data_IF_769488590845
#
_entry.id   IF_769488590845
#
_cell.length_a   1.000
_cell.length_b   1.000
_cell.length_c   1.000
_cell.angle_alpha   90.00
_cell.angle_beta   90.00
_cell.angle_gamma   90.00
#
_symmetry.space_group_name_H-M   'P 1'
#
loop_
_entity.id
_entity.type
_entity.pdbx_description
1 polymer ?
#
# COMPACT_ATOMS: atom_id res chain seq x y z
N UNK A 1 -21.29 -8.22 -35.98
CA UNK A 1 -20.78 -8.00 -35.32
C UNK A 1 -21.20 -6.99 -33.56
N UNK A 2 -20.90 -7.61 -32.20
CA UNK A 2 -21.21 -6.40 -31.30
C UNK A 2 -19.61 -6.06 -31.10
N UNK A 3 -19.82 -4.60 -30.65
CA UNK A 3 -19.06 -3.95 -29.97
C UNK A 3 -18.16 -4.34 -29.29
N UNK A 4 -16.87 -4.03 -29.24
CA UNK A 4 -15.46 -4.61 -28.15
C UNK A 4 -16.15 -4.16 -27.17
N UNK A 5 -15.69 -4.77 -26.04
CA UNK A 5 -15.93 -4.74 -24.72
C UNK A 5 -15.13 -3.35 -24.46
N UNK A 6 -15.56 -2.79 -23.33
CA UNK A 6 -14.96 -1.39 -23.10
C UNK A 6 -14.30 -1.77 -21.02
N UNK A 7 -13.08 -1.64 -20.97
CA UNK A 7 -12.27 -1.52 -19.91
C UNK A 7 -12.42 -0.25 -19.60
N UNK A 8 -12.71 -0.36 -18.32
CA UNK A 8 -12.47 1.33 -17.07
C UNK A 8 -11.81 1.12 -16.26
N UNK A 9 -11.26 1.80 -15.76
CA UNK A 9 -10.12 1.98 -14.03
C UNK A 9 -11.25 2.62 -13.17
N UNK A 10 -11.73 1.96 -12.55
CA UNK A 10 -12.78 2.37 -11.23
C UNK A 10 -11.66 2.96 -9.99
N UNK A 11 -12.03 3.96 -9.52
CA UNK A 11 -11.58 4.45 -8.36
C UNK A 11 -12.81 4.27 -7.49
N UNK A 12 -12.26 4.33 -5.73
CA UNK A 12 -13.41 4.54 -4.68
C UNK A 12 -14.48 5.07 -5.16
N UNK A 13 -14.14 6.24 -5.73
CA UNK A 13 -15.48 7.72 -5.69
C UNK A 13 -15.94 7.66 -6.80
N UNK A 14 -15.86 6.85 -7.58
CA UNK A 14 -16.49 6.13 -8.87
C UNK A 14 -18.15 5.15 -8.50
N UNK A 15 -17.95 4.85 -7.19
CA UNK A 15 -19.26 3.51 -6.79
C UNK A 15 -19.83 4.46 -5.54
N UNK A 16 -21.23 4.17 -5.90
CA UNK A 16 -22.40 4.36 -4.93
C UNK A 16 -22.05 3.94 -3.77
N UNK A 17 -22.01 4.60 -2.53
CA UNK A 17 -21.41 4.33 -0.78
C UNK A 17 -21.63 2.90 -0.43
N UNK A 18 -22.47 1.86 -0.89
CA UNK A 18 -22.80 0.87 -0.38
C UNK A 18 -22.07 -0.92 -0.92
N UNK A 19 -20.51 -0.43 -2.02
CA UNK A 19 -20.07 -1.69 -2.34
C UNK A 19 -18.61 -0.95 -1.90
N UNK A 20 -17.94 -2.34 -0.71
CA UNK A 20 -16.97 -2.01 -0.12
C UNK A 20 -15.74 -2.58 -1.29
N UNK A 21 -15.55 -1.95 -2.49
CA UNK A 21 -14.49 -2.04 -3.32
C UNK A 21 -13.18 -1.49 -3.17
N UNK A 22 -12.11 -1.72 -2.41
CA UNK A 22 -11.13 -1.54 -2.06
C UNK A 22 -10.02 -1.13 -3.62
N UNK A 23 -8.76 -0.91 -3.26
CA UNK A 23 -8.22 0.18 -4.40
C UNK A 23 -8.63 0.44 -5.77
N UNK A 24 -8.04 1.44 -6.69
CA UNK A 24 -8.67 1.69 -8.14
C UNK A 24 -8.38 -0.06 -8.75
N UNK A 25 -9.70 -0.07 -9.60
CA UNK A 25 -10.05 -1.97 -10.14
C UNK A 25 -10.09 -1.82 -11.62
N UNK A 26 -9.95 -2.70 -12.25
CA UNK A 26 -10.52 -2.56 -13.46
C UNK A 26 -11.25 -3.26 -13.93
N UNK A 27 -12.74 -2.89 -14.42
CA UNK A 27 -13.50 -3.15 -14.60
C UNK A 27 -14.28 -3.25 -16.50
N UNK A 28 -14.82 -4.55 -16.67
CA UNK A 28 -15.77 -4.64 -17.91
C UNK A 28 -17.00 -3.57 -17.69
N UNK A 29 -17.57 -2.75 -19.05
CA UNK A 29 -18.86 -2.54 -18.85
C UNK A 29 -19.81 -3.51 -19.09
N UNK A 30 -20.66 -3.56 -18.98
CA UNK A 30 -21.79 -4.41 -19.44
C UNK A 30 -22.86 -3.83 -19.67
N UNK A 31 -23.71 -2.87 -19.24
CA UNK A 31 -24.73 -1.99 -19.97
C UNK A 31 -24.66 -0.90 -19.39
N UNK A 32 -24.86 0.23 -20.62
CA UNK A 32 -25.24 1.59 -20.43
C UNK A 32 -26.58 2.01 -20.66
N UNK A 33 -27.01 2.80 -19.78
CA UNK A 33 -28.58 3.19 -19.87
C UNK A 33 -28.99 4.67 -19.28
N UNK A 34 -28.63 5.46 -20.02
CA UNK A 34 -29.07 6.93 -19.82
C UNK A 34 -27.88 7.43 -19.26
N UNK A 35 -27.90 7.90 -17.81
CA UNK A 35 -26.93 8.90 -17.22
C UNK A 35 -26.39 7.35 -16.56
N UNK A 36 -26.70 6.18 -16.48
CA UNK A 36 -26.13 5.28 -15.46
C UNK A 36 -25.21 4.17 -16.24
N UNK A 37 -23.97 3.47 -15.96
CA UNK A 37 -23.56 2.16 -16.55
C UNK A 37 -23.32 1.19 -15.53
N UNK A 38 -23.86 -0.06 -15.90
CA UNK A 38 -23.42 -1.24 -14.92
C UNK A 38 -21.90 -1.77 -15.44
N UNK A 39 -21.17 -1.79 -14.33
CA UNK A 39 -19.71 -2.72 -14.79
C UNK A 39 -19.52 -3.75 -13.67
N UNK A 40 -18.69 -4.71 -14.42
CA UNK A 40 -18.52 -5.98 -13.88
C UNK A 40 -16.78 -5.83 -13.19
N UNK A 41 -16.40 -6.18 -12.16
CA UNK A 41 -14.80 -5.75 -11.41
C UNK A 41 -14.32 -6.96 -11.76
N UNK A 42 -12.92 -6.81 -12.81
CA UNK A 42 -12.06 -7.87 -13.05
C UNK A 42 -11.48 -8.78 -11.88
N UNK A 43 -10.84 -7.99 -11.03
CA UNK A 43 -10.74 -8.84 -9.68
C UNK A 43 -11.86 -9.42 -9.06
N UNK A 44 -11.23 -10.40 -7.90
CA UNK A 44 -12.15 -11.10 -7.15
C UNK A 44 -12.39 -9.98 -5.86
N UNK A 45 -13.51 -9.94 -5.54
CA UNK A 45 -14.98 -10.60 -5.86
C UNK A 45 -15.03 -9.70 -7.39
N UNK A 46 -16.16 -10.74 -8.30
CA UNK A 46 -16.36 -10.21 -9.52
C UNK A 46 -17.57 -9.67 -9.39
N UNK A 47 -17.87 -8.63 -8.67
CA UNK A 47 -19.14 -7.46 -8.52
C UNK A 47 -19.76 -7.04 -9.74
N UNK A 48 -20.93 -6.86 -10.00
CA UNK A 48 -21.44 -5.78 -10.57
C UNK A 48 -21.94 -4.59 -9.96
N UNK A 49 -21.56 -3.52 -10.76
CA UNK A 49 -21.36 -2.10 -9.50
C UNK A 49 -22.25 -1.20 -11.23
N UNK A 50 -22.85 0.06 -10.38
CA UNK A 50 -23.53 1.15 -11.12
C UNK A 50 -22.00 2.14 -11.07
N UNK A 51 -22.37 2.71 -12.11
CA UNK A 51 -21.55 3.61 -12.07
C UNK A 51 -21.90 4.99 -13.26
N UNK A 52 -21.26 6.11 -12.68
CA UNK A 52 -21.57 7.29 -13.71
C UNK A 52 -21.51 7.12 -15.18
N UNK A 53 -22.69 7.48 -16.52
CA UNK A 53 -21.70 6.81 -17.81
C UNK A 53 -20.59 7.67 -18.11
N UNK A 54 -20.47 8.66 -17.53
CA UNK A 54 -19.31 9.70 -17.55
C UNK A 54 -17.93 9.06 -17.51
N UNK A 55 -17.89 8.51 -16.15
CA UNK A 55 -17.05 7.59 -15.91
C UNK A 55 -16.19 6.54 -16.88
N UNK A 56 -17.04 5.95 -17.70
CA UNK A 56 -16.59 5.06 -19.00
C UNK A 56 -15.46 6.01 -19.72
N UNK A 57 -16.44 7.18 -20.13
CA UNK A 57 -15.01 8.31 -20.75
C UNK A 57 -14.36 9.01 -20.77
N UNK A 58 -14.06 8.79 -18.85
CA UNK A 58 -12.88 10.05 -18.14
C UNK A 58 -11.80 8.84 -17.97
N UNK A 59 -12.22 7.43 -18.00
CA UNK A 59 -11.01 6.13 -17.04
C UNK A 59 -11.51 5.21 -18.33
N UNK A 60 -11.21 5.30 -19.18
CA UNK A 60 -11.68 3.79 -20.48
C UNK A 60 -9.49 3.77 -20.29
N UNK A 61 -9.43 2.35 -20.57
CA UNK A 61 -8.10 1.62 -20.23
C UNK A 61 -8.18 0.84 -21.05
N UNK A 62 -6.84 0.18 -21.86
CA UNK A 62 -6.37 -0.61 -22.98
C UNK A 62 -7.54 -2.23 -22.38
N UNK A 63 -7.76 -2.86 -23.18
CA UNK A 63 -8.02 -4.18 -22.42
C UNK A 63 -7.22 -5.17 -22.35
N UNK A 64 -6.02 -5.02 -22.24
CA UNK A 64 -4.88 -6.35 -22.47
C UNK A 64 -4.01 -5.63 -20.83
N UNK A 65 -4.49 -4.17 -20.25
CA UNK A 65 -3.77 -3.65 -19.50
C UNK A 65 -3.96 -4.53 -17.79
N UNK A 66 -5.56 -4.84 -17.35
CA UNK A 66 -5.00 -5.56 -16.17
C UNK A 66 -4.44 -7.16 -16.93
N UNK A 67 -4.27 -7.59 -18.18
CA UNK A 67 -3.78 -8.77 -18.11
C UNK A 67 -2.38 -8.59 -17.94
N UNK A 68 -1.69 -7.50 -18.17
CA UNK A 68 -0.21 -6.85 -18.37
C UNK A 68 0.20 -6.74 -16.80
N UNK A 69 -0.72 -7.01 -16.32
CA UNK A 69 -0.06 -6.57 -14.71
C UNK A 69 -0.56 -6.07 -14.00
N UNK A 70 -1.71 -5.03 -14.17
CA UNK A 70 -2.76 -4.08 -13.53
C UNK A 70 -1.98 -3.34 -13.35
N UNK A 71 -1.41 -2.21 -13.97
CA UNK A 71 -0.69 -1.46 -13.61
C UNK A 71 -1.69 -0.22 -12.84
N UNK A 72 -3.12 -0.09 -13.23
CA UNK A 72 -3.47 1.00 -12.74
C UNK A 72 -4.01 0.84 -11.27
N UNK A 73 -3.87 -0.54 -10.48
CA UNK A 73 -4.13 -0.86 -9.27
C UNK A 73 -3.41 -0.33 -8.59
N UNK A 74 -2.22 0.03 -8.70
CA UNK A 74 -1.13 1.02 -7.93
C UNK A 74 -1.86 2.13 -7.67
N UNK A 75 -2.68 3.01 -8.66
CA UNK A 75 -2.88 4.74 -8.26
C UNK A 75 -2.97 4.58 -6.50
N UNK A 76 -2.45 5.46 -6.05
CA UNK A 76 -3.25 5.88 -4.49
C UNK A 76 -2.78 4.79 -3.56
N UNK A 77 -2.16 3.72 -3.86
CA UNK A 77 -1.44 2.61 -2.82
C UNK A 77 -0.17 3.70 -2.22
N UNK A 78 -0.19 3.52 -1.41
CA UNK A 78 1.48 3.85 -0.97
C UNK A 78 2.39 2.34 -1.17
N UNK A 79 3.68 2.80 -1.90
CA UNK A 79 5.07 1.92 -2.33
C UNK A 79 5.75 2.51 -1.86
N UNK A 80 7.15 1.56 -2.10
CA UNK A 80 8.77 1.41 -2.52
C UNK A 80 8.89 1.12 -3.55
N UNK A 81 9.92 1.83 -4.22
CA UNK A 81 9.99 1.19 -5.48
C UNK A 81 11.39 2.03 -5.92
N UNK A 82 12.13 1.93 -6.92
CA UNK A 82 13.51 1.57 -7.06
C UNK A 82 13.86 2.77 -8.23
N UNK A 83 14.07 4.23 -8.16
CA UNK A 83 14.83 5.36 -8.90
C UNK A 83 16.09 5.51 -9.01
N UNK A 84 16.91 4.96 -9.99
CA UNK A 84 18.22 5.94 -9.97
C UNK A 84 18.65 5.24 -9.15
N UNK A 85 18.87 3.93 -8.48
CA UNK A 85 19.36 2.83 -8.03
C UNK A 85 19.13 3.03 -6.52
N UNK A 86 17.93 3.66 -5.95
CA UNK A 86 17.63 4.19 -5.02
C UNK A 86 16.51 4.22 -4.74
N UNK A 87 15.93 3.42 -3.23
CA UNK A 87 14.81 3.17 -3.05
C UNK A 87 14.14 4.43 -2.20
N UNK A 88 12.68 4.55 -3.12
CA UNK A 88 11.97 5.86 -2.97
C UNK A 88 10.65 5.62 -2.61
N UNK A 89 10.28 5.78 -1.48
CA UNK A 89 8.95 5.65 -0.71
C UNK A 89 7.66 6.69 -0.65
N UNK A 90 6.98 6.16 -0.98
CA UNK A 90 5.58 7.75 -1.26
C UNK A 90 4.19 6.75 -2.05
N UNK A 91 3.57 7.79 -1.99
CA UNK A 91 2.07 7.32 -3.08
C UNK A 91 2.17 7.10 -4.45
N UNK A 92 1.88 6.50 -5.07
CA UNK A 92 1.69 6.59 -6.34
C UNK A 92 0.53 7.25 -6.79
N UNK A 93 0.50 8.26 -7.66
CA UNK A 93 -0.48 9.23 -8.45
C UNK A 93 -0.32 9.18 -9.89
N UNK A 94 0.32 8.56 -10.40
CA UNK A 94 0.04 8.59 -11.84
C UNK A 94 0.73 7.19 -12.40
N UNK A 95 0.85 6.54 -13.27
CA UNK A 95 1.10 5.63 -14.10
C UNK A 95 1.18 5.76 -15.52
N UNK A 96 1.76 4.97 -16.31
CA UNK A 96 2.29 5.52 -18.25
C UNK A 96 2.54 3.90 -18.38
N UNK A 97 1.98 2.79 -19.33
CA UNK A 97 2.68 1.94 -19.34
C UNK A 97 3.28 1.12 -18.67
N UNK A 98 4.50 0.61 -18.29
CA UNK A 98 5.13 -0.35 -16.99
C UNK A 98 5.94 0.55 -15.92
N UNK A 99 5.81 2.01 -16.04
CA UNK A 99 6.44 2.75 -14.96
C UNK A 99 4.80 3.81 -14.30
N UNK A 100 5.54 3.75 -13.15
CA UNK A 100 4.49 4.60 -11.99
C UNK A 100 5.30 5.97 -11.61
N UNK A 101 4.62 6.68 -11.43
CA UNK A 101 4.95 7.83 -10.50
C UNK A 101 4.20 8.05 -9.01
N UNK A 102 5.77 7.71 -8.25
CA UNK A 102 5.96 7.81 -6.61
C UNK A 102 6.05 9.88 -6.77
N UNK A 103 4.23 10.08 -5.77
CA UNK A 103 4.83 11.18 -5.00
C UNK A 103 5.66 11.15 -3.59
N UNK A 104 6.82 11.49 -3.20
CA UNK A 104 7.05 11.09 -1.76
C UNK A 104 7.81 12.70 -1.24
N UNK A 105 8.36 12.82 -0.04
CA UNK A 105 7.84 13.96 0.34
C UNK A 105 9.55 14.92 0.51
N UNK A 106 10.40 13.87 -0.91
CA UNK A 106 11.18 14.54 -1.69
C UNK A 106 10.93 15.35 -3.20
N UNK A 107 10.03 15.31 -3.62
CA UNK A 107 9.32 14.84 -4.97
C UNK A 107 8.84 14.17 -5.43
N UNK A 108 8.78 13.83 -6.82
CA UNK A 108 8.18 13.09 -8.15
C UNK A 108 9.09 12.50 -8.34
N UNK A 109 9.05 10.60 -8.16
CA UNK A 109 9.76 9.73 -8.94
C UNK A 109 9.53 8.86 -9.54
N UNK A 110 10.04 8.48 -10.96
CA UNK A 110 9.55 7.44 -11.35
C UNK A 110 10.33 6.25 -11.13
N UNK A 111 9.25 4.93 -11.43
CA UNK A 111 9.66 3.98 -10.31
C UNK A 111 9.21 2.80 -12.06
N UNK A 112 9.82 1.64 -11.89
CA UNK A 112 8.73 0.18 -12.59
C UNK A 112 8.44 -0.38 -12.16
N UNK A 113 6.98 -0.73 -12.51
CA UNK A 113 5.83 -0.97 -11.92
C UNK A 113 6.29 -2.71 -10.88
N UNK A 114 7.52 -3.40 -11.69
CA UNK A 114 7.84 -4.82 -11.49
C UNK A 114 8.70 -4.75 -10.29
N UNK A 115 8.81 -3.48 -9.90
CA UNK A 115 9.66 -3.11 -8.98
C UNK A 115 9.03 -2.68 -7.53
N UNK A 116 7.93 -2.36 -7.51
CA UNK A 116 6.27 -1.93 -6.57
C UNK A 116 6.62 -2.80 -5.65
N UNK A 117 6.91 -2.39 -4.21
CA UNK A 117 6.27 -3.06 -3.03
C UNK A 117 5.78 -2.10 -2.49
N UNK A 118 4.21 -3.15 -2.10
CA UNK A 118 2.91 -2.20 -1.22
C UNK A 118 3.88 -1.98 0.36
N UNK A 119 3.40 -1.00 0.42
CA UNK A 119 3.86 -0.52 1.62
C UNK A 119 2.72 0.49 2.93
N UNK A 120 2.98 -0.23 4.30
CA UNK A 120 1.81 0.91 5.25
C UNK A 120 2.19 2.50 5.11
N UNK A 121 1.06 3.10 5.18
CA UNK A 121 0.86 4.63 4.51
C UNK A 121 1.83 5.29 5.67
N UNK A 122 1.60 4.65 7.09
CA UNK A 122 2.45 5.32 7.45
C UNK A 122 4.04 5.45 7.68
N UNK A 123 4.61 4.23 6.55
CA UNK A 123 5.85 4.26 6.18
C UNK A 123 6.50 5.38 5.02
N UNK A 124 5.44 5.78 4.60
CA UNK A 124 5.57 6.90 3.97
C UNK A 124 6.15 8.00 4.40
N UNK A 125 5.87 8.26 5.48
CA UNK A 125 6.30 9.06 6.08
C UNK A 125 7.30 9.23 7.19
N UNK A 126 7.67 7.80 7.70
CA UNK A 126 8.53 7.44 8.01
C UNK A 126 10.08 7.35 7.67
N UNK A 127 10.03 7.12 6.12
CA UNK A 127 10.86 6.76 5.68
C UNK A 127 11.48 7.51 4.55
N UNK A 128 10.08 8.36 3.92
CA UNK A 128 10.22 8.96 2.57
C UNK A 128 11.55 10.27 2.68
N UNK A 129 11.79 10.44 3.58
CA UNK A 129 13.49 10.83 3.40
C UNK A 129 14.33 10.37 2.91
N UNK A 130 14.59 9.14 3.83
CA UNK A 130 15.26 8.17 3.50
C UNK A 130 16.37 8.14 2.07
N UNK A 131 17.46 7.74 2.13
CA UNK A 131 17.96 7.48 0.74
C UNK A 131 18.79 6.16 0.67
N UNK A 132 18.69 5.30 1.08
CA UNK A 132 18.78 3.62 1.00
C UNK A 132 19.28 3.34 -0.52
N UNK A 133 20.23 3.33 -0.98
CA UNK A 133 20.86 2.33 -2.45
C UNK A 133 20.29 1.01 -2.43
N UNK A 134 19.74 0.44 -3.62
CA UNK A 134 19.55 -0.79 -3.97
C UNK A 134 20.49 -1.69 -4.03
N UNK A 135 21.76 -1.34 -4.79
CA UNK A 135 22.56 -1.97 -4.39
C UNK A 135 23.37 -2.54 -3.08
N UNK A 136 23.04 -2.02 -1.75
CA UNK A 136 23.52 -2.30 -0.81
C UNK A 136 22.13 -3.02 0.18
N UNK A 137 21.30 -3.21 -0.27
CA UNK A 137 19.82 -3.60 0.40
C UNK A 137 19.09 -4.17 -0.34
N UNK A 138 18.77 -5.60 -0.31
CA UNK A 138 18.16 -6.00 -0.41
C UNK A 138 16.46 -5.51 -0.78
N UNK A 139 15.48 -6.34 -1.22
CA UNK A 139 13.77 -5.64 -1.17
C UNK A 139 13.42 -6.96 -0.16
N UNK A 140 13.91 -7.82 0.53
CA UNK A 140 13.17 -8.42 1.35
C UNK A 140 14.19 -8.01 2.81
N UNK A 141 15.56 -7.25 2.51
CA UNK A 141 15.86 -6.83 3.68
C UNK A 141 15.07 -5.29 4.30
N UNK A 142 14.48 -5.10 3.34
CA UNK A 142 13.92 -3.91 3.36
C UNK A 142 12.49 -3.66 3.73
N UNK A 143 11.83 -4.74 3.21
CA UNK A 143 10.40 -5.42 3.85
C UNK A 143 10.65 -5.50 5.33
N UNK A 144 11.95 -6.41 6.20
CA UNK A 144 12.18 -6.74 6.95
C UNK A 144 12.15 -5.45 7.92
N UNK A 145 13.15 -4.60 7.39
CA UNK A 145 13.29 -3.68 8.24
C UNK A 145 11.86 -2.60 8.75
N UNK A 146 11.23 -2.21 7.52
CA UNK A 146 9.58 -1.90 7.28
C UNK A 146 8.58 -2.50 8.51
N UNK A 147 9.04 -3.79 8.35
CA UNK A 147 7.73 -4.90 8.88
C UNK A 147 8.37 -4.48 10.99
N UNK A 148 9.62 -4.54 11.08
CA UNK A 148 10.04 -4.19 12.50
C UNK A 148 9.85 -2.93 12.49
N UNK A 149 9.56 -1.66 11.72
CA UNK A 149 9.38 -0.63 12.20
C UNK A 149 7.75 -0.59 12.70
N UNK A 150 7.13 -0.94 11.96
CA UNK A 150 5.66 -1.03 12.05
C UNK A 150 5.72 -1.95 13.59
N UNK A 151 6.01 -3.17 14.01
CA UNK A 151 5.91 -3.94 15.49
C UNK A 151 6.57 -2.85 16.35
N UNK A 152 7.04 -2.42 16.48
CA UNK A 152 7.82 -1.18 17.35
C UNK A 152 6.51 -0.20 17.32
N UNK A 153 6.10 0.48 16.61
CA UNK A 153 5.54 1.72 16.28
C UNK A 153 3.81 0.92 17.33
N UNK A 154 3.45 -0.51 16.94
CA UNK A 154 2.33 -1.14 17.72
C UNK A 154 2.03 -2.03 18.70
N UNK A 155 3.89 -1.98 19.30
CA UNK A 155 3.75 -2.68 20.27
C UNK A 155 4.32 -4.32 20.02
N UNK A 156 4.18 -4.63 19.16
CA UNK A 156 3.89 -5.88 19.19
C UNK A 156 5.27 -7.14 18.86
N UNK A 157 6.51 -6.70 19.51
CA UNK A 157 7.18 -7.15 19.56
C UNK A 157 6.99 -7.85 20.43
N UNK A 158 6.80 -9.39 20.29
CA UNK A 158 6.81 -10.44 21.10
C UNK A 158 8.07 -10.35 22.49
N UNK A 159 7.05 -10.32 23.87
CA UNK A 159 7.99 -10.13 24.87
C UNK A 159 8.90 -11.35 24.32
N UNK A 160 10.16 -10.62 24.49
CA UNK A 160 11.62 -10.98 24.88
C UNK A 160 11.89 -11.17 26.29
N UNK A 161 10.94 -11.66 27.11
CA UNK A 161 11.50 -12.13 28.62
C UNK A 161 12.30 -12.88 28.63
N UNK A 162 13.83 -11.91 28.47
CA UNK A 162 15.23 -12.72 28.61
C UNK A 162 16.26 -11.36 28.17
N UNK A 163 15.97 -10.46 29.46
CA UNK A 163 17.07 -9.55 29.63
C UNK A 163 17.02 -9.48 31.13
N UNK A 164 16.81 -9.71 32.54
CA UNK A 164 18.39 -10.24 32.55
C UNK A 164 18.71 -10.86 33.63
N UNK A 165 19.22 -12.07 34.09
CA UNK A 165 19.75 -12.60 34.83
C UNK A 165 21.37 -12.53 35.16
N UNK A 166 20.93 -11.64 36.60
CA UNK A 166 22.31 -11.99 37.20
C UNK A 166 22.90 -10.36 37.47
N UNK A 167 22.77 -9.63 38.09
CA UNK A 167 23.79 -8.74 39.24
C UNK A 167 23.27 -8.60 40.29
N UNK A 168 23.32 -9.52 41.54
CA UNK A 168 22.97 -9.36 42.64
C UNK A 168 24.43 -8.59 43.33
N UNK A 169 23.67 -7.21 44.18
CA UNK A 169 24.78 -6.88 45.13
C UNK A 169 23.99 -5.08 45.44
N UNK A 170 23.34 -4.57 46.18
CA UNK A 170 23.58 -4.81 47.46
C UNK A 170 22.60 -4.69 48.17
N UNK A 171 22.68 -5.97 49.49
CA UNK A 171 21.63 -5.96 51.05
C UNK A 171 22.34 -4.39 51.58
N UNK A 172 21.67 -3.62 51.88
CA UNK A 172 21.12 -3.12 53.04
C UNK A 172 20.24 -3.44 54.11
N UNK A 173 20.81 -3.90 54.98
CA UNK A 173 19.92 -4.61 56.32
C UNK A 173 19.45 -3.21 56.79
N UNK A 174 18.31 -3.65 57.29
CA UNK A 174 17.29 -3.03 58.63
C UNK A 174 16.44 -3.74 59.14
N UNK A 175 17.08 -5.18 59.73
CA UNK A 175 16.11 -5.24 61.20
C UNK A 175 16.39 -4.63 61.97
N UNK A 176 15.27 -3.71 62.97
CA UNK A 176 14.91 -3.50 64.02
C UNK A 176 13.73 -3.80 64.59
N UNK A 177 13.13 -4.58 65.19
CA UNK A 177 12.03 -5.32 65.82
C UNK A 177 12.02 -3.94 66.78
N UNK A 178 10.94 -3.36 67.14
CA UNK A 178 10.17 -3.04 68.01
C UNK A 178 8.70 -2.97 68.50
N UNK A 179 7.69 -3.97 68.73
CA UNK A 179 6.98 -3.67 69.86
C UNK A 179 6.77 -3.15 71.09
N UNK A 180 6.01 -2.80 71.49
CA UNK A 180 5.67 -2.15 73.17
C UNK A 180 5.80 -0.67 73.28
N UNK A 181 4.71 -0.02 73.57
CA UNK A 181 3.97 0.64 74.67
C UNK A 181 2.79 0.83 74.53
#
# INVERSE_FOLDING_TARGET
MAAPPRHVLLIPEDIQASAVVPPPGYSTVTAVSGATASVRLQAPPHLNVEIAASTIRLRQVLPDEYGAGAPGEWLRKPATGISDGLYVTGQVIAYDGGRATLRTLRGEFHCRIEDLVEVSPVLCFLTGKQQLRAADTTVEELVEQNTGILDRLLGTVAGGSELLGGVSLYSIDDRSAGDVH
#
